data_IF_325259875242
#
_entry.id   IF_325259875242
#
_cell.length_a   1.000
_cell.length_b   1.000
_cell.length_c   1.000
_cell.angle_alpha   90.00
_cell.angle_beta   90.00
_cell.angle_gamma   90.00
#
_symmetry.space_group_name_H-M   'P 1'
#
loop_
_entity.id
_entity.type
_entity.pdbx_description
1 polymer ?
#
# COMPACT_ATOMS: atom_id res chain seq x y z
N UNK A 1 -14.95 13.97 -10.34
CA UNK A 1 -14.28 14.14 -11.62
C UNK A 1 -13.64 12.10 -11.29
N UNK A 2 -14.12 11.69 -12.76
CA UNK A 2 -13.68 10.08 -12.56
C UNK A 2 -12.22 10.24 -13.44
N UNK A 3 -10.96 9.80 -12.69
CA UNK A 3 -9.90 9.51 -13.31
C UNK A 3 -9.99 8.83 -14.94
N UNK A 4 -9.41 9.18 -15.55
CA UNK A 4 -9.23 8.93 -17.23
C UNK A 4 -8.12 7.00 -17.46
N UNK A 5 -7.59 6.95 -15.85
CA UNK A 5 -6.93 5.99 -15.81
C UNK A 5 -5.92 5.91 -14.55
N UNK A 6 -5.94 4.60 -14.19
CA UNK A 6 -5.56 4.49 -13.22
C UNK A 6 -3.93 3.17 -13.22
N UNK A 7 -2.85 3.78 -12.94
CA UNK A 7 -1.74 2.85 -12.98
C UNK A 7 -1.07 2.50 -12.09
N UNK A 8 -0.60 1.49 -11.83
CA UNK A 8 0.34 1.22 -10.72
C UNK A 8 -0.55 1.44 -9.43
N UNK A 9 -1.74 1.31 -9.53
CA UNK A 9 -2.49 1.63 -8.32
C UNK A 9 -2.40 0.31 -7.36
N UNK A 10 -2.66 0.77 -5.80
CA UNK A 10 -2.73 -0.55 -5.12
C UNK A 10 -4.21 -0.92 -4.66
N UNK A 11 -4.71 -1.53 -4.75
CA UNK A 11 -6.15 -2.10 -4.04
C UNK A 11 -6.77 -1.07 -3.81
N UNK A 12 -6.00 -1.10 -2.24
CA UNK A 12 -6.39 0.60 -1.31
C UNK A 12 -6.27 1.53 -1.61
N UNK A 13 -5.70 2.19 -2.49
CA UNK A 13 -6.41 3.31 -3.52
C UNK A 13 -7.37 3.08 -4.38
N UNK A 14 -7.17 2.28 -5.07
CA UNK A 14 -8.60 2.02 -5.88
C UNK A 14 -9.91 2.05 -5.24
N UNK A 15 -10.05 1.20 -3.59
CA UNK A 15 -11.07 1.25 -2.94
C UNK A 15 -11.73 2.70 -2.64
N UNK A 16 -10.25 3.60 -2.42
CA UNK A 16 -10.48 4.48 -1.91
C UNK A 16 -11.28 5.74 -2.46
N UNK A 17 -10.92 5.63 -4.12
CA UNK A 17 -11.02 6.37 -5.28
C UNK A 17 -12.57 5.88 -5.86
N UNK A 18 -12.57 4.56 -5.85
CA UNK A 18 -13.98 4.31 -6.97
C UNK A 18 -14.63 3.39 -6.28
N UNK A 19 -14.63 3.18 -4.99
CA UNK A 19 -15.20 2.52 -3.90
C UNK A 19 -15.19 0.86 -3.94
N UNK A 20 -15.96 0.49 -2.78
CA UNK A 20 -15.70 -1.14 -2.48
C UNK A 20 -16.20 -2.11 -3.30
N UNK A 21 -17.13 -1.34 -3.89
CA UNK A 21 -18.43 -1.96 -5.02
C UNK A 21 -17.38 -2.36 -6.38
N UNK A 22 -16.95 -1.08 -6.70
CA UNK A 22 -15.72 -1.22 -7.83
C UNK A 22 -14.85 -2.39 -7.84
N UNK A 23 -13.90 -2.91 -6.10
CA UNK A 23 -12.80 -3.39 -6.67
C UNK A 23 -13.68 -4.39 -5.93
N UNK A 24 -14.20 -5.04 -5.64
CA UNK A 24 -14.70 -6.45 -6.12
C UNK A 24 -15.29 -7.16 -6.77
N UNK A 25 -15.98 -6.45 -7.97
CA UNK A 25 -15.76 -6.89 -9.26
C UNK A 25 -14.48 -6.51 -10.18
N UNK A 26 -13.33 -5.94 -9.62
CA UNK A 26 -12.23 -6.34 -10.09
C UNK A 26 -11.52 -7.43 -10.21
N UNK A 27 -11.73 -8.39 -9.39
CA UNK A 27 -11.56 -10.04 -9.86
C UNK A 27 -11.94 -10.60 -10.54
N UNK A 28 -13.35 -10.21 -10.77
CA UNK A 28 -13.68 -10.92 -12.27
C UNK A 28 -13.83 -10.67 -13.43
N UNK A 29 -13.16 -9.28 -13.90
CA UNK A 29 -12.34 -8.61 -14.85
C UNK A 29 -11.73 -9.15 -15.62
N UNK A 30 -12.15 -9.65 -17.00
CA UNK A 30 -11.05 -10.69 -17.96
C UNK A 30 -9.76 -9.48 -18.62
N UNK A 31 -9.09 -9.13 -18.42
CA UNK A 31 -7.68 -8.61 -19.16
C UNK A 31 -7.60 -8.75 -20.12
N UNK A 32 -7.72 -7.34 -20.63
CA UNK A 32 -7.98 -6.64 -22.32
C UNK A 32 -9.39 -6.83 -23.19
N UNK A 33 -10.30 -6.52 -22.09
CA UNK A 33 -11.72 -6.42 -22.11
C UNK A 33 -12.31 -5.41 -22.10
N UNK A 34 -13.24 -4.44 -22.40
CA UNK A 34 -14.10 -3.66 -21.88
C UNK A 34 -15.37 -4.18 -21.28
N UNK A 35 -15.23 -3.97 -20.06
CA UNK A 35 -16.39 -4.39 -18.92
C UNK A 35 -17.30 -3.40 -18.13
N UNK A 36 -18.51 -3.40 -18.69
CA UNK A 36 -19.17 -2.61 -18.16
C UNK A 36 -20.85 -3.00 -18.32
N UNK A 37 -21.97 -2.20 -17.51
CA UNK A 37 -21.47 -0.90 -17.05
C UNK A 37 -21.16 -1.54 -15.38
N UNK A 38 -20.17 -1.09 -15.00
CA UNK A 38 -19.64 -1.44 -13.02
C UNK A 38 -19.97 -0.22 -12.47
N UNK A 39 -20.62 -0.47 -10.81
CA UNK A 39 -20.90 0.56 -10.31
C UNK A 39 -19.58 0.99 -9.65
N UNK A 40 -19.56 2.35 -9.60
CA UNK A 40 -18.26 2.91 -8.62
C UNK A 40 -19.25 4.52 -8.02
N UNK A 41 -18.31 4.85 -6.95
CA UNK A 41 -19.10 6.14 -6.31
C UNK A 41 -19.16 7.24 -7.43
N UNK A 42 -18.68 7.41 -8.67
CA UNK A 42 -18.73 8.62 -9.47
C UNK A 42 -20.19 8.04 -10.62
N UNK A 43 -20.67 6.45 -10.12
CA UNK A 43 -21.90 5.87 -11.02
C UNK A 43 -21.31 5.20 -12.06
N UNK A 44 -22.32 4.51 -12.90
CA UNK A 44 -21.78 3.44 -13.81
C UNK A 44 -20.85 4.24 -14.65
N UNK A 45 -19.46 3.11 -15.18
CA UNK A 45 -18.43 3.08 -15.89
C UNK A 45 -18.40 2.10 -16.57
N UNK A 46 -17.75 1.79 -18.00
CA UNK A 46 -16.93 0.52 -18.75
C UNK A 46 -15.29 1.16 -18.69
N UNK A 47 -15.18 -0.16 -17.90
CA UNK A 47 -13.36 -0.04 -17.27
C UNK A 47 -12.93 -1.38 -18.39
N UNK A 48 -11.60 -0.94 -18.97
CA UNK A 48 -10.82 -2.16 -19.34
C UNK A 48 -9.52 -1.96 -18.18
N UNK A 49 -9.33 -3.57 -18.09
CA UNK A 49 -8.53 -3.80 -17.15
C UNK A 49 -7.28 -4.25 -18.49
N UNK A 50 -6.37 -3.21 -18.15
CA UNK A 50 -4.75 -3.43 -18.88
C UNK A 50 -3.91 -4.45 -18.58
N UNK A 51 -4.01 -4.12 -17.00
CA UNK A 51 -2.79 -4.77 -16.10
C UNK A 51 -3.10 -5.30 -14.97
N UNK A 52 -2.70 -6.37 -14.28
CA UNK A 52 -3.28 -6.88 -13.02
C UNK A 52 -2.28 -7.87 -12.69
N UNK A 53 -0.93 -6.79 -11.40
CA UNK A 53 0.00 -7.25 -11.14
C UNK A 53 -0.15 -8.03 -9.88
N UNK A 54 -0.31 -8.93 -9.85
CA UNK A 54 -0.47 -9.33 -7.84
C UNK A 54 0.98 -9.14 -7.10
N UNK A 55 0.20 -8.94 -6.09
CA UNK A 55 1.09 -8.73 -4.97
C UNK A 55 1.85 -9.48 -4.45
N UNK A 56 3.34 -9.40 -5.14
CA UNK A 56 4.24 -10.31 -4.43
C UNK A 56 5.04 -9.94 -3.24
N UNK A 57 4.96 -10.48 -2.30
CA UNK A 57 5.69 -10.98 -0.88
C UNK A 57 7.04 -10.60 -1.39
N UNK A 58 7.49 -9.52 -1.12
CA UNK A 58 9.35 -9.50 -1.43
C UNK A 58 9.27 -9.97 -0.04
N UNK A 59 10.47 -10.75 -0.28
CA UNK A 59 11.50 -12.01 0.63
C UNK A 59 12.05 -10.85 1.65
N UNK A 60 11.64 -11.04 2.97
CA UNK A 60 13.01 -10.46 4.11
C UNK A 60 14.11 -10.26 3.48
N UNK A 61 14.78 -11.65 2.70
CA UNK A 61 16.09 -11.51 2.48
C UNK A 61 16.52 -10.29 1.69
N UNK A 62 15.57 -9.40 1.12
CA UNK A 62 15.82 -8.55 0.00
C UNK A 62 15.76 -6.83 0.92
N UNK A 63 15.58 -7.39 2.52
CA UNK A 63 15.67 -6.29 3.08
C UNK A 63 16.26 -6.31 4.77
N UNK A 64 16.93 -7.44 4.53
CA UNK A 64 17.57 -7.88 5.84
C UNK A 64 18.55 -7.00 6.96
N UNK A 65 19.64 -6.51 5.67
CA UNK A 65 20.70 -5.35 6.11
C UNK A 65 20.31 -3.86 6.66
N UNK A 66 18.84 -3.51 5.72
CA UNK A 66 17.85 -2.28 6.48
C UNK A 66 17.26 -2.79 7.38
N UNK A 67 16.60 -3.55 7.73
CA UNK A 67 15.95 -4.13 9.24
C UNK A 67 17.35 -4.14 10.31
N UNK A 68 18.43 -5.26 9.93
CA UNK A 68 19.47 -4.75 10.70
C UNK A 68 19.70 -3.33 11.51
N UNK A 69 20.30 -2.77 10.26
CA UNK A 69 20.78 -1.26 10.30
C UNK A 69 19.43 -0.20 11.23
N UNK A 70 18.06 -0.57 10.91
CA UNK A 70 17.24 0.33 11.44
C UNK A 70 17.42 -0.13 13.18
N UNK A 71 17.38 -1.83 13.65
CA UNK A 71 17.04 -1.71 14.82
C UNK A 71 18.59 -1.76 15.34
N UNK A 72 19.50 -1.75 14.98
CA UNK A 72 20.82 -0.90 15.44
C UNK A 72 20.65 0.32 15.88
N UNK A 73 20.43 1.33 15.16
CA UNK A 73 19.94 2.40 15.71
C UNK A 73 19.05 2.69 16.51
N UNK A 74 17.91 2.00 16.47
CA UNK A 74 16.64 2.25 17.44
C UNK A 74 17.48 1.78 19.11
N UNK A 75 18.40 0.76 19.03
CA UNK A 75 18.96 0.59 20.72
C UNK A 75 20.36 1.59 20.73
N UNK A 76 20.56 2.24 20.11
CA UNK A 76 21.62 3.11 20.14
C UNK A 76 20.52 4.05 20.27
N UNK A 77 19.88 5.08 20.07
CA UNK A 77 18.96 5.96 20.88
C UNK A 77 18.06 5.75 21.78
N UNK A 78 17.65 4.31 22.01
CA UNK A 78 16.95 3.71 23.58
C UNK A 78 18.30 4.31 24.46
N UNK A 79 19.69 3.37 24.43
CA UNK A 79 20.82 3.51 25.46
C UNK A 79 21.14 5.41 25.38
N UNK A 80 20.57 6.02 24.60
CA UNK A 80 21.58 7.71 24.76
C UNK A 80 19.98 8.19 25.87
N UNK A 81 18.82 7.94 25.35
CA UNK A 81 17.58 8.03 26.40
C UNK A 81 17.62 7.74 27.84
N UNK A 82 17.95 6.51 27.90
CA UNK A 82 18.36 5.51 29.13
C UNK A 82 19.19 6.18 29.97
N UNK A 83 20.51 6.75 29.52
CA UNK A 83 21.56 7.29 29.87
C UNK A 83 21.35 8.34 30.19
N UNK A 84 20.54 9.13 29.44
CA UNK A 84 19.65 10.63 29.39
C UNK A 84 18.99 10.89 30.78
N UNK A 85 18.16 9.78 31.04
CA UNK A 85 17.42 9.49 32.21
C UNK A 85 17.87 9.33 33.70
N UNK A 86 18.86 9.08 33.68
CA UNK A 86 19.69 8.45 34.69
C UNK A 86 20.57 9.51 35.02
N UNK A 87 21.37 10.65 34.27
CA UNK A 87 21.86 11.98 34.57
C UNK A 87 20.93 13.04 35.01
N UNK A 88 19.55 13.07 34.89
CA UNK A 88 18.52 13.88 35.39
C UNK A 88 17.47 13.29 36.47
N UNK A 89 17.94 11.75 37.04
CA UNK A 89 18.33 11.19 38.42
C UNK A 89 18.82 11.40 39.34
N UNK A 90 19.94 11.96 38.99
CA UNK A 90 21.15 12.35 39.87
C UNK A 90 21.49 13.47 39.93
N UNK A 91 20.26 14.64 39.93
CA UNK A 91 20.22 16.08 40.13
C UNK A 91 19.29 16.56 40.84
#
# INVERSE_FOLDING_TARGET
MLPRSLVQKSEREVTSTLGGEFTAQLSELIKGQWVGPVSSTFGLHIVRLDELIPETRRPLAYIENQVIADLLHQRREQSLDDYHAELLDQY
#
